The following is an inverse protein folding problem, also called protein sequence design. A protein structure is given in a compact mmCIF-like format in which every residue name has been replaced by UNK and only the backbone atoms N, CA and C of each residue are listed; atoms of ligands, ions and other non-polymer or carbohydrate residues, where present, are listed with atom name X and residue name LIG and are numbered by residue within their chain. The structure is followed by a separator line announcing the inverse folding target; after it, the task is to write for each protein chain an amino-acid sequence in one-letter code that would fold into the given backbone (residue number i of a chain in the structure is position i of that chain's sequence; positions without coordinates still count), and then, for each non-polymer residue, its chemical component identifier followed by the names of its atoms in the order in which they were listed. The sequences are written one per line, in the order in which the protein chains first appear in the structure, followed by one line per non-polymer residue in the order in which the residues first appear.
data_IF_928939745448
#
_entry.id   IF_928939745448
#
_cell.length_a   1.000
_cell.length_b   1.000
_cell.length_c   1.000
_cell.angle_alpha   90.00
_cell.angle_beta   90.00
_cell.angle_gamma   90.00
#
_symmetry.space_group_name_H-M   'P 1'
#
loop_
_entity.id
_entity.type
_entity.pdbx_description
1 polymer ?
#
# COMPACT_ATOMS: atom_id res chain seq x y z
N UNK A 1 23.13 -48.59 -1.21
CA UNK A 1 22.02 -48.28 -1.64
C UNK A 1 20.60 -47.62 -1.22
N UNK A 2 19.89 -48.28 0.32
CA UNK A 2 18.63 -48.47 0.82
C UNK A 2 19.17 -46.67 1.77
N UNK A 3 20.19 -46.98 2.56
CA UNK A 3 20.41 -45.99 3.35
C UNK A 3 20.64 -44.40 2.96
N UNK A 4 20.66 -44.43 1.48
CA UNK A 4 20.65 -42.75 1.39
C UNK A 4 19.52 -42.41 0.50
N UNK A 5 18.87 -43.24 0.73
CA UNK A 5 17.09 -42.71 -0.09
C UNK A 5 16.73 -42.31 1.49
N UNK A 6 17.07 -42.67 2.69
CA UNK A 6 16.54 -42.65 3.82
C UNK A 6 17.22 -41.16 4.41
N UNK A 7 18.50 -41.13 4.26
CA UNK A 7 19.28 -39.56 4.25
C UNK A 7 18.17 -38.23 3.80
N UNK A 8 18.36 -38.51 2.52
CA UNK A 8 17.22 -37.79 1.30
C UNK A 8 15.52 -37.50 1.70
N UNK A 9 15.45 -38.55 2.39
CA UNK A 9 13.75 -38.41 3.01
C UNK A 9 13.72 -37.40 3.93
N UNK A 10 14.99 -37.59 4.64
CA UNK A 10 14.99 -37.18 6.22
C UNK A 10 14.86 -35.32 6.30
N UNK A 11 15.96 -34.91 5.09
CA UNK A 11 16.26 -33.84 4.78
C UNK A 11 15.37 -32.80 4.01
N UNK A 12 14.17 -33.87 3.19
CA UNK A 12 12.72 -32.71 2.92
C UNK A 12 11.93 -32.62 3.99
N UNK A 13 12.01 -33.48 4.62
CA UNK A 13 11.03 -32.85 6.13
C UNK A 13 11.77 -32.07 6.66
N UNK A 14 13.18 -31.38 6.67
CA UNK A 14 13.24 -30.28 7.77
C UNK A 14 13.21 -29.38 6.87
N UNK A 15 13.30 -29.06 5.36
CA UNK A 15 12.98 -28.22 4.27
C UNK A 15 11.55 -27.26 4.43
N UNK A 16 10.45 -28.90 4.53
CA UNK A 16 8.89 -27.94 4.72
C UNK A 16 8.76 -27.30 5.50
N UNK A 17 9.62 -27.99 6.60
CA UNK A 17 8.62 -26.95 8.34
C UNK A 17 9.71 -25.47 8.35
N UNK A 18 10.36 -25.45 7.56
CA UNK A 18 10.79 -23.77 7.34
C UNK A 18 9.57 -22.87 6.54
N UNK A 19 9.14 -23.34 5.87
CA UNK A 19 8.43 -22.30 4.73
C UNK A 19 6.73 -22.04 5.67
N UNK A 20 6.22 -22.71 7.10
CA UNK A 20 4.94 -22.78 7.73
C UNK A 20 4.68 -21.39 8.55
N UNK A 21 6.15 -20.32 8.27
CA UNK A 21 5.92 -19.40 9.33
C UNK A 21 6.29 -18.26 9.09
N UNK A 22 5.63 -17.56 7.97
CA UNK A 22 4.97 -16.03 7.81
C UNK A 22 3.88 -16.33 7.02
N UNK A 23 3.10 -15.08 7.77
CA UNK A 23 2.04 -14.41 7.14
C UNK A 23 2.03 -13.89 6.23
N UNK A 24 2.38 -14.46 4.53
CA UNK A 24 2.81 -13.39 3.70
C UNK A 24 2.31 -11.86 3.54
N UNK A 25 2.09 -11.33 4.29
CA UNK A 25 2.02 -9.95 3.66
C UNK A 25 2.21 -9.14 2.62
N UNK A 26 1.43 -8.58 1.71
CA UNK A 26 1.68 -8.59 0.68
C UNK A 26 2.03 -7.03 0.36
N UNK A 27 3.10 -6.92 0.00
CA UNK A 27 3.56 -5.07 -0.13
C UNK A 27 2.88 -4.40 -1.45
N UNK A 28 2.14 -3.34 -1.17
CA UNK A 28 1.41 -2.70 -2.35
C UNK A 28 1.82 -1.14 -2.56
N UNK A 29 2.84 -1.50 -3.45
CA UNK A 29 3.38 0.34 -4.10
C UNK A 29 2.55 1.00 -5.03
N UNK A 30 1.84 2.14 -4.98
CA UNK A 30 1.33 3.31 -6.10
C UNK A 30 2.21 4.17 -5.96
N UNK A 31 2.83 4.25 -7.00
CA UNK A 31 3.03 6.11 -7.61
C UNK A 31 2.59 6.74 -7.82
N UNK A 32 2.29 8.33 -6.94
CA UNK A 32 1.67 9.28 -7.35
C UNK A 32 2.27 10.13 -7.82
N UNK A 33 0.91 10.43 -8.83
CA UNK A 33 1.08 10.77 -10.59
C UNK A 33 0.78 11.85 -10.48
N UNK A 34 0.55 13.09 -10.05
CA UNK A 34 -0.10 13.79 -10.02
C UNK A 34 0.66 15.58 -10.18
N UNK A 35 1.79 15.82 -10.31
CA UNK A 35 2.69 16.46 -10.44
C UNK A 35 1.81 17.33 -11.56
N UNK A 36 1.62 16.78 -13.28
CA UNK A 36 1.18 17.16 -14.21
C UNK A 36 -0.47 17.45 -14.53
N UNK A 37 -1.03 16.88 -13.37
CA UNK A 37 -2.02 17.36 -13.39
C UNK A 37 -3.20 18.24 -12.78
N UNK A 38 -3.68 19.12 -13.32
CA UNK A 38 -4.21 20.42 -12.46
C UNK A 38 -5.18 19.94 -11.46
N UNK A 39 -5.20 20.59 -10.39
CA UNK A 39 -5.93 20.06 -9.05
C UNK A 39 -7.51 19.72 -8.98
N UNK A 40 -8.01 20.32 -10.18
CA UNK A 40 -9.45 19.85 -10.24
C UNK A 40 -9.83 19.04 -10.55
N UNK A 41 -8.33 18.76 -11.92
CA UNK A 41 -9.11 17.42 -12.16
C UNK A 41 -8.45 16.43 -11.68
N UNK A 42 -7.77 16.20 -10.66
CA UNK A 42 -7.05 15.04 -9.75
C UNK A 42 -8.21 13.95 -9.14
N UNK A 43 -8.29 13.08 -9.43
CA UNK A 43 -8.62 11.85 -9.25
C UNK A 43 -8.26 11.92 -7.23
N UNK A 44 -7.16 12.64 -6.77
CA UNK A 44 -6.31 12.85 -5.26
C UNK A 44 -6.60 13.91 -5.00
N UNK A 45 -7.52 13.61 -3.50
CA UNK A 45 -7.37 14.96 -2.66
C UNK A 45 -6.42 14.62 -1.43
N UNK A 46 -5.39 15.57 -1.53
CA UNK A 46 -3.88 15.50 -0.39
C UNK A 46 -4.20 16.94 -0.03
N UNK A 47 -4.02 16.38 1.41
CA UNK A 47 -3.73 17.54 2.54
C UNK A 47 -2.93 17.02 3.80
N UNK A 48 -3.58 17.92 4.63
CA UNK A 48 -2.50 17.47 6.33
C UNK A 48 -3.96 18.02 6.98
N UNK A 49 -3.78 17.27 7.76
CA UNK A 49 -5.16 17.36 9.04
C UNK A 49 -3.96 16.93 10.08
N UNK A 50 -4.40 17.81 11.15
CA UNK A 50 -3.46 17.75 12.61
C UNK A 50 -1.92 17.10 12.24
N UNK A 51 -2.11 16.08 12.87
CA UNK A 51 -0.38 15.24 12.55
C UNK A 51 -0.17 14.73 11.65
N UNK A 52 -1.83 14.26 10.31
CA UNK A 52 -1.64 13.44 9.91
C UNK A 52 -1.42 13.88 8.44
N UNK A 53 -1.00 13.26 7.31
CA UNK A 53 -1.05 13.63 6.04
C UNK A 53 -1.88 12.49 5.16
N UNK A 54 -3.09 12.96 4.65
CA UNK A 54 -3.72 11.97 3.99
C UNK A 54 -3.53 11.98 2.49
N UNK A 55 -4.01 11.34 1.86
CA UNK A 55 -4.58 10.61 0.09
C UNK A 55 -5.28 10.11 -0.21
N UNK A 56 -7.09 11.27 -0.65
CA UNK A 56 -7.92 10.25 -0.71
C UNK A 56 -8.32 10.35 -2.30
N UNK A 57 -8.86 9.25 -2.51
CA UNK A 57 -8.84 8.96 -3.50
C UNK A 57 -10.62 9.55 -4.15
N UNK A 58 -10.96 10.62 -4.66
CA UNK A 58 -12.25 11.10 -4.37
C UNK A 58 -12.12 11.03 -6.38
N UNK A 59 -13.18 9.35 -6.80
CA UNK A 59 -13.74 8.92 -8.42
C UNK A 59 -15.03 9.26 -7.86
N UNK A 60 -15.83 10.08 -8.41
CA UNK A 60 -17.46 9.91 -9.13
C UNK A 60 -17.82 8.70 -9.05
N UNK A 61 -17.06 7.69 -9.37
CA UNK A 61 -17.40 6.27 -9.80
C UNK A 61 -17.26 5.18 -8.43
N UNK A 62 -16.66 5.97 -7.38
CA UNK A 62 -16.89 5.29 -5.89
C UNK A 62 -18.30 5.80 -5.25
N UNK A 63 -19.42 5.38 -5.60
CA UNK A 63 -20.85 5.50 -5.08
C UNK A 63 -20.75 4.96 -3.41
N UNK A 64 -21.55 6.32 -2.99
CA UNK A 64 -21.88 6.11 -1.39
C UNK A 64 -20.83 6.53 -0.21
N UNK A 65 -20.03 7.65 -0.77
CA UNK A 65 -18.95 8.11 0.31
C UNK A 65 -17.93 7.31 0.32
N UNK A 66 -17.29 6.03 -0.17
CA UNK A 66 -16.65 5.18 0.02
C UNK A 66 -15.11 5.48 -0.42
N UNK A 67 -14.64 6.53 -0.63
CA UNK A 67 -13.63 7.27 -0.81
C UNK A 67 -12.54 6.55 -0.08
N UNK A 68 -11.37 5.67 -0.63
CA UNK A 68 -10.16 5.61 0.45
C UNK A 68 -9.34 6.30 0.65
N UNK A 69 -8.84 6.75 2.25
CA UNK A 69 -8.19 7.28 2.88
C UNK A 69 -6.88 6.47 3.16
N UNK A 70 -6.17 7.08 2.32
CA UNK A 70 -4.79 6.67 3.03
C UNK A 70 -3.89 7.85 4.07
N UNK A 71 -3.03 7.75 4.71
CA UNK A 71 -2.68 8.32 5.85
C UNK A 71 -1.33 7.91 6.81
N UNK A 72 -0.91 8.81 7.04
CA UNK A 72 0.46 7.97 7.76
C UNK A 72 0.81 9.79 8.65
N UNK A 73 1.98 9.70 9.86
CA UNK A 73 2.13 10.65 10.62
C UNK A 73 3.24 11.39 10.22
N UNK A 74 2.79 12.75 9.81
CA UNK A 74 3.90 13.73 9.14
C UNK A 74 5.23 13.68 10.26
N UNK A 75 5.69 13.30 11.57
CA UNK A 75 6.89 12.82 11.78
C UNK A 75 7.58 11.66 11.62
N UNK A 76 6.54 10.62 11.13
CA UNK A 76 7.13 9.50 10.36
C UNK A 76 8.25 9.70 9.00
N UNK A 77 8.97 10.18 9.19
CA UNK A 77 10.06 11.00 7.74
C UNK A 77 9.51 8.99 6.67
N UNK A 78 9.62 9.96 5.20
CA UNK A 78 9.62 8.61 4.11
C UNK A 78 10.64 8.25 4.24
N UNK A 79 10.76 6.82 3.24
CA UNK A 79 12.01 6.52 2.75
C UNK A 79 12.41 7.42 1.18
N UNK A 80 13.47 7.58 1.17
CA UNK A 80 14.18 8.31 -0.10
C UNK A 80 14.47 7.09 -0.87
N UNK A 81 13.83 7.19 -1.89
CA UNK A 81 14.47 6.17 -3.37
C UNK A 81 14.91 7.08 -4.47
N UNK A 82 15.87 6.40 -4.68
CA UNK A 82 16.52 6.72 -6.04
C UNK A 82 16.28 6.10 -7.54
N UNK A 83 16.46 6.60 -8.26
CA UNK A 83 16.40 6.12 -9.78
C UNK A 83 16.26 4.97 -9.99
N UNK A 84 17.47 4.44 -9.46
CA UNK A 84 17.81 3.36 -9.86
C UNK A 84 17.23 1.82 -8.93
N UNK A 85 16.46 2.31 -8.12
CA UNK A 85 15.33 1.63 -7.07
C UNK A 85 14.16 1.69 -7.53
N UNK A 86 13.44 2.87 -7.72
CA UNK A 86 12.68 3.03 -8.43
C UNK A 86 12.33 2.17 -9.24
N UNK A 87 12.76 1.63 -10.78
CA UNK A 87 13.04 0.52 -11.40
C UNK A 87 12.06 -0.62 -11.23
N UNK A 88 12.81 -0.93 -9.81
CA UNK A 88 12.80 -2.06 -9.26
C UNK A 88 11.29 -2.20 -8.56
N UNK A 89 10.61 -1.51 -8.48
CA UNK A 89 9.63 -1.85 -7.52
C UNK A 89 8.36 -1.54 -8.55
N UNK A 90 7.69 -2.59 -8.54
CA UNK A 90 6.57 -2.85 -9.32
C UNK A 90 5.15 -2.15 -8.84
N UNK A 91 4.92 -1.36 -9.16
CA UNK A 91 3.68 -0.26 -8.82
C UNK A 91 2.30 -1.24 -9.30
N UNK A 92 1.38 -0.54 -8.60
CA UNK A 92 0.15 -1.58 -9.13
C UNK A 92 -0.76 0.37 -9.83
N UNK A 93 -1.68 -0.55 -10.53
CA UNK A 93 -2.50 0.99 -10.81
C UNK A 93 -3.44 1.16 -10.46
N UNK A 94 -3.83 3.05 -10.34
CA UNK A 94 -4.91 3.18 -9.25
C UNK A 94 -6.54 2.40 -9.46
N UNK A 95 -6.50 1.90 -10.36
CA UNK A 95 -8.08 0.61 -10.37
C UNK A 95 -7.53 0.08 -9.55
N UNK A 96 -6.55 -0.42 -9.59
CA UNK A 96 -5.72 -2.08 -8.57
C UNK A 96 -6.13 -1.15 -6.93
N UNK A 97 -5.34 -0.07 -7.12
CA UNK A 97 -5.57 0.45 -5.88
C UNK A 97 -6.77 0.54 -5.35
N UNK A 98 -7.90 0.94 -6.14
CA UNK A 98 -9.54 0.71 -5.77
C UNK A 98 -10.03 0.10 -5.20
N UNK A 99 -9.87 -1.07 -6.17
CA UNK A 99 -10.12 -2.63 -5.56
C UNK A 99 -10.00 -3.19 -4.67
N UNK A 100 -9.16 -3.37 -4.37
CA UNK A 100 -8.09 -3.34 -2.50
C UNK A 100 -8.47 -2.69 -2.05
N UNK A 101 -8.47 -1.35 -1.77
CA UNK A 101 -9.35 -0.50 -0.67
C UNK A 101 -10.90 -0.96 -0.45
N UNK A 102 -11.31 -1.02 -1.62
CA UNK A 102 -13.48 -1.85 -1.56
C UNK A 102 -12.71 -2.86 -0.88
N UNK A 103 -12.17 -4.21 -0.95
CA UNK A 103 -11.86 -5.48 -0.42
C UNK A 103 -11.65 -5.74 1.14
N UNK A 104 -10.21 -4.52 1.21
CA UNK A 104 -10.13 -4.36 2.54
C UNK A 104 -10.60 -3.74 3.28
N UNK A 105 -11.10 -4.39 4.45
CA UNK A 105 -11.28 -2.98 5.97
C UNK A 105 -9.84 -3.04 6.85
N UNK A 106 -10.01 -1.93 7.35
CA UNK A 106 -8.70 -1.45 8.13
C UNK A 106 -8.42 -2.58 9.07
N UNK A 107 -8.72 -3.54 9.74
CA UNK A 107 -8.29 -4.51 10.72
C UNK A 107 -7.91 -5.88 9.69
N UNK A 108 -8.17 -6.11 8.19
CA UNK A 108 -7.71 -6.93 7.23
C UNK A 108 -6.86 -5.91 6.24
N UNK A 109 -6.91 -5.13 6.28
CA UNK A 109 -5.49 -4.13 5.62
C UNK A 109 -4.40 -4.46 6.00
N UNK A 110 -3.86 -4.16 7.58
CA UNK A 110 -2.88 -4.19 8.32
C UNK A 110 -2.52 -5.07 8.55
N UNK A 111 -3.32 -6.30 8.36
CA UNK A 111 -3.10 -8.28 8.44
C UNK A 111 -2.28 -8.29 7.29
N UNK A 112 -3.13 -8.28 6.11
CA UNK A 112 -2.67 -8.76 4.54
C UNK A 112 -1.52 -7.77 4.00
N UNK A 113 -1.44 -6.39 4.28
CA UNK A 113 -1.29 -5.77 3.25
C UNK A 113 -0.44 -4.56 4.14
N UNK A 114 0.70 -4.41 3.17
CA UNK A 114 1.23 -2.84 3.42
C UNK A 114 1.79 -2.08 2.38
N UNK A 115 0.93 -0.77 2.68
CA UNK A 115 0.73 -0.04 1.33
C UNK A 115 1.86 1.11 1.60
N UNK A 116 2.46 1.35 0.59
CA UNK A 116 3.49 2.75 0.21
C UNK A 116 2.72 3.42 -0.92
N UNK A 117 2.98 4.58 -1.10
CA UNK A 117 2.42 5.91 -1.62
C UNK A 117 3.91 6.61 -1.76
N UNK A 118 4.27 6.15 -2.98
CA UNK A 118 5.43 6.68 -3.55
C UNK A 118 5.35 8.52 -4.48
N UNK A 119 5.97 9.47 -3.66
CA UNK A 119 5.50 10.77 -4.68
C UNK A 119 7.20 11.22 -5.22
N UNK A 120 6.98 11.79 -5.96
CA UNK A 120 7.88 12.61 -6.77
C UNK A 120 8.41 13.20 -6.46
N UNK A 121 9.85 14.02 -6.31
CA UNK A 121 10.43 14.98 -5.19
C UNK A 121 10.56 15.92 -6.28
N UNK A 122 10.99 17.61 -5.94
CA UNK A 122 11.03 18.37 -6.77
C UNK A 122 12.65 18.08 -7.13
N UNK A 123 13.87 17.76 -6.77
CA UNK A 123 15.28 17.01 -6.68
C UNK A 123 15.13 15.86 -7.69
N UNK A 124 14.54 15.50 -8.47
CA UNK A 124 14.82 14.04 -9.24
C UNK A 124 14.60 12.77 -8.28
N UNK A 125 14.75 12.82 -6.92
CA UNK A 125 14.36 11.60 -5.71
C UNK A 125 13.06 11.18 -6.24
N UNK A 126 12.88 10.36 -5.37
CA UNK A 126 11.54 9.65 -4.85
C UNK A 126 11.41 9.35 -3.41
N UNK A 127 10.35 9.72 -2.49
CA UNK A 127 10.34 9.65 -1.35
C UNK A 127 9.04 8.24 -1.27
N UNK A 128 8.93 7.44 -0.73
CA UNK A 128 7.93 6.29 -0.24
C UNK A 128 7.43 6.58 1.10
N UNK A 129 6.29 6.40 1.31
CA UNK A 129 5.54 6.79 2.62
C UNK A 129 4.67 5.91 2.69
N UNK A 130 5.24 5.06 3.91
CA UNK A 130 4.04 3.55 4.62
C UNK A 130 2.97 4.24 5.34
N UNK A 131 1.96 4.20 4.28
CA UNK A 131 0.62 4.71 4.51
C UNK A 131 -0.62 3.43 5.57
N UNK A 132 -1.34 3.54 6.20
CA UNK A 132 -2.33 3.27 6.99
C UNK A 132 -3.97 3.45 5.97
N UNK A 133 -4.61 2.55 5.10
CA UNK A 133 -5.90 2.75 4.74
C UNK A 133 -6.44 2.71 5.95
N UNK A 134 -6.99 3.80 6.28
CA UNK A 134 -8.43 4.30 7.01
C UNK A 134 -9.86 4.31 6.39
N UNK A 135 -10.81 3.06 6.88
CA UNK A 135 -12.07 2.83 6.71
C UNK A 135 -12.77 4.67 6.64
N UNK A 136 -13.70 4.57 5.18
CA UNK A 136 -14.40 5.94 5.58
C UNK A 136 -15.20 6.20 6.67
N UNK A 137 -15.57 7.07 7.26
CA UNK A 137 -16.62 7.40 8.16
C UNK A 137 -17.66 7.18 7.73
N UNK A 138 -18.41 6.64 8.02
CA UNK A 138 -19.86 7.05 6.98
C UNK A 138 -20.54 8.05 7.45
N UNK A 139 -21.30 9.26 6.53
CA UNK A 139 -21.60 10.33 6.51
C UNK A 139 -22.23 10.06 7.82
N UNK A 140 -22.64 11.07 9.03
CA UNK A 140 -23.73 11.28 9.96
C UNK A 140 -24.54 12.03 8.81
N UNK A 141 -25.93 10.60 8.94
CA UNK A 141 -27.12 11.76 8.78
C UNK A 141 -27.77 12.48 9.54
N UNK A 142 -27.37 13.51 9.42
CA UNK A 142 -28.66 14.75 10.21
C UNK A 142 -30.01 14.67 9.47
N UNK A 143 -30.44 13.51 10.48
CA UNK A 143 -31.75 13.71 10.41
C UNK A 143 -32.24 15.44 10.88
#
# INVERSE_FOLDING_TARGET
MKAILIICLCFTFFTTYAQKGVNNIDTVNYLLDTANTPLNDRMWDIGIESKYKYYTIKCPCLKFNNYPTFLFDVKEQGRKINKDQITKIKFISLGSLIDLAKTTTDLTAQTLYIFYIVEKTKREGYISHKVRLVTPRQPIVMN
#
